data_IF_204738010415
#
_entry.id   IF_204738010415
#
_cell.length_a   1.000
_cell.length_b   1.000
_cell.length_c   1.000
_cell.angle_alpha   90.00
_cell.angle_beta   90.00
_cell.angle_gamma   90.00
#
_symmetry.space_group_name_H-M   'P 1'
#
loop_
_entity.id
_entity.type
_entity.pdbx_description
1 polymer ?
#
# COMPACT_ATOMS: atom_id res chain seq x y z
N UNK A 1 10.73 2.86 3.14
CA UNK A 1 10.06 2.80 4.49
C UNK A 1 10.38 1.53 5.31
N UNK A 2 10.18 2.40 6.90
CA UNK A 2 10.29 1.72 7.72
C UNK A 2 8.99 1.46 8.90
N UNK A 3 8.50 0.53 9.16
CA UNK A 3 7.19 0.41 9.84
C UNK A 3 7.10 -0.40 11.04
N UNK A 4 6.74 -0.06 11.91
CA UNK A 4 6.83 -0.89 13.25
C UNK A 4 5.35 -0.57 13.89
N UNK A 5 4.52 -1.16 14.05
CA UNK A 5 3.37 -1.01 14.77
C UNK A 5 3.04 -2.37 15.35
N UNK A 6 2.71 -2.02 16.60
CA UNK A 6 2.07 -3.49 17.49
C UNK A 6 3.31 -4.32 17.81
N UNK A 7 4.84 -4.12 17.25
CA UNK A 7 6.19 -4.82 17.79
C UNK A 7 5.92 -4.44 18.83
N UNK A 8 6.09 -5.71 19.83
CA UNK A 8 6.67 -5.76 21.15
C UNK A 8 8.20 -5.91 21.21
N UNK A 9 8.86 -5.54 20.53
CA UNK A 9 10.84 -5.43 20.26
C UNK A 9 10.66 -3.57 20.62
N UNK A 10 9.59 -2.83 20.22
CA UNK A 10 9.42 -1.82 20.31
C UNK A 10 8.43 -0.66 21.12
N UNK A 11 8.83 0.13 22.72
CA UNK A 11 8.03 0.41 23.38
C UNK A 11 6.79 1.68 22.45
N UNK A 12 7.05 1.95 20.86
CA UNK A 12 6.58 3.29 20.39
C UNK A 12 6.42 2.37 19.06
N UNK A 13 4.98 2.35 18.99
CA UNK A 13 4.46 2.33 17.28
C UNK A 13 5.42 3.55 16.68
N UNK A 14 5.72 3.11 15.39
CA UNK A 14 6.32 4.30 14.17
C UNK A 14 6.69 4.13 13.08
N UNK A 15 6.51 5.02 12.27
CA UNK A 15 6.24 4.59 11.06
C UNK A 15 7.32 5.94 10.16
N UNK A 16 8.58 5.57 9.49
CA UNK A 16 9.37 6.21 8.57
C UNK A 16 9.39 5.77 7.27
N UNK A 17 9.04 6.83 6.73
CA UNK A 17 9.32 7.06 4.58
C UNK A 17 10.31 7.41 4.51
N UNK A 18 10.97 7.03 3.50
CA UNK A 18 11.80 8.27 2.76
C UNK A 18 11.24 9.17 1.90
N UNK A 19 11.70 10.51 1.79
CA UNK A 19 11.36 11.67 1.34
C UNK A 19 10.81 12.07 2.23
N UNK A 20 10.83 13.79 1.59
CA UNK A 20 10.74 14.93 2.14
C UNK A 20 9.81 15.81 1.49
N UNK A 21 8.89 15.97 1.95
CA UNK A 21 7.71 17.09 1.34
C UNK A 21 7.92 18.62 1.46
N UNK A 22 8.78 19.02 2.35
CA UNK A 22 9.91 20.26 2.20
C UNK A 22 10.50 20.59 0.80
N UNK A 23 11.13 19.06 0.64
CA UNK A 23 11.72 18.99 -1.06
C UNK A 23 10.95 19.10 -1.79
N UNK A 24 9.67 18.24 -2.23
CA UNK A 24 9.23 18.11 -2.81
C UNK A 24 8.87 19.84 -3.26
N UNK A 25 7.75 20.61 -2.48
CA UNK A 25 7.61 21.67 -2.38
C UNK A 25 8.21 22.94 -2.81
N UNK A 26 9.56 23.22 -2.32
CA UNK A 26 10.20 23.62 -2.52
C UNK A 26 11.21 23.76 -4.69
N UNK A 27 11.07 22.51 -4.47
CA UNK A 27 11.41 22.47 -6.11
C UNK A 27 10.82 22.35 -7.40
N UNK A 28 9.17 22.06 -6.91
CA UNK A 28 8.37 21.82 -7.79
C UNK A 28 7.77 23.31 -7.40
N UNK A 29 7.20 23.66 -6.53
CA UNK A 29 6.89 24.93 -6.68
C UNK A 29 5.27 24.87 -6.02
N UNK A 30 5.27 23.67 -6.25
CA UNK A 30 3.93 23.01 -5.96
C UNK A 30 3.37 22.49 -4.14
N UNK A 31 2.00 22.66 -3.80
CA UNK A 31 1.79 22.56 -2.70
C UNK A 31 1.98 21.27 -2.29
N UNK A 32 2.72 20.76 -1.22
CA UNK A 32 2.84 19.11 -0.57
C UNK A 32 2.65 19.12 0.68
N UNK A 33 1.67 17.77 0.48
CA UNK A 33 0.84 17.43 1.94
C UNK A 33 1.22 16.02 2.01
N UNK A 34 2.39 15.75 3.20
CA UNK A 34 2.75 14.57 3.86
C UNK A 34 2.74 13.86 4.77
N UNK A 35 3.22 13.26 5.10
CA UNK A 35 3.38 12.52 6.53
C UNK A 35 1.89 11.82 7.27
N UNK A 36 0.68 11.19 6.38
CA UNK A 36 -0.26 10.91 6.51
C UNK A 36 0.13 9.62 7.56
N UNK A 37 1.27 8.58 7.09
CA UNK A 37 1.24 7.45 8.02
C UNK A 37 1.53 7.74 9.45
N UNK A 38 2.87 8.74 9.67
CA UNK A 38 2.96 9.41 11.09
C UNK A 38 1.65 9.86 11.33
N UNK A 39 1.37 11.05 10.75
CA UNK A 39 -0.03 11.45 11.04
C UNK A 39 -0.92 10.28 12.19
N UNK A 40 -1.36 9.23 11.18
CA UNK A 40 -2.26 8.46 11.77
C UNK A 40 -1.68 7.48 13.05
N UNK A 41 -0.39 7.14 13.07
CA UNK A 41 0.14 6.25 14.07
C UNK A 41 0.61 7.24 15.75
N UNK A 42 0.41 8.19 15.34
CA UNK A 42 0.63 9.45 16.45
C UNK A 42 -0.53 9.65 17.15
N UNK A 43 -2.01 9.39 16.59
CA UNK A 43 -3.04 9.16 16.82
C UNK A 43 -3.53 8.09 17.22
N UNK A 44 -2.45 7.04 17.62
CA UNK A 44 -3.23 5.53 18.26
C UNK A 44 -3.38 4.79 16.85
N UNK A 45 -3.19 5.31 15.22
CA UNK A 45 -3.57 4.16 14.23
C UNK A 45 -2.45 3.55 13.63
N UNK A 46 -2.69 2.22 12.77
CA UNK A 46 -2.03 1.53 12.14
C UNK A 46 -0.79 1.91 11.18
N UNK A 47 -0.96 3.27 10.61
CA UNK A 47 0.01 3.95 9.79
C UNK A 47 -0.46 3.45 8.08
N UNK A 48 -0.96 1.94 8.17
CA UNK A 48 -1.23 1.40 6.92
C UNK A 48 -3.23 0.56 7.16
N UNK A 49 -3.39 0.03 6.27
CA UNK A 49 -3.72 0.72 5.24
C UNK A 49 -4.19 2.04 4.78
N UNK A 50 -3.90 3.09 4.12
CA UNK A 50 -4.72 4.07 3.96
C UNK A 50 -6.07 4.36 2.52
N UNK A 51 -5.37 3.44 1.49
CA UNK A 51 -6.01 3.15 0.48
C UNK A 51 -7.44 3.33 0.59
N UNK A 52 -8.04 2.51 1.78
CA UNK A 52 -9.28 2.10 1.59
C UNK A 52 -10.10 2.81 1.82
N UNK A 53 -9.73 4.45 2.52
CA UNK A 53 -10.70 5.14 2.85
C UNK A 53 -10.71 6.19 1.34
N UNK A 54 -9.74 6.22 0.57
CA UNK A 54 -9.96 6.75 -0.39
C UNK A 54 -10.76 5.83 -1.71
N UNK A 55 -10.10 4.69 -2.03
CA UNK A 55 -11.07 3.96 -2.35
C UNK A 55 -12.79 3.85 -2.43
N UNK A 56 -13.26 3.92 -0.71
CA UNK A 56 -14.49 4.05 -0.40
C UNK A 56 -14.72 5.54 -0.57
N UNK A 57 -14.31 6.86 -0.74
CA UNK A 57 -14.70 7.98 -1.62
C UNK A 57 -14.69 7.90 -2.94
N UNK A 58 -13.87 7.55 -3.51
CA UNK A 58 -13.75 7.29 -4.88
C UNK A 58 -14.99 6.42 -5.24
N UNK A 59 -15.16 4.79 -5.24
CA UNK A 59 -15.96 4.42 -5.71
C UNK A 59 -17.28 4.08 -4.50
N UNK A 60 -17.62 4.57 -3.67
CA UNK A 60 -18.83 4.12 -2.12
C UNK A 60 -19.70 5.14 -3.37
N UNK A 61 -20.95 4.13 -2.37
CA UNK A 61 -22.44 4.84 -2.91
C UNK A 61 -22.77 3.70 -3.81
N UNK A 62 -22.66 2.70 -4.45
CA UNK A 62 -23.19 1.93 -5.53
C UNK A 62 -23.81 1.46 -4.77
N UNK A 63 -24.86 0.63 -5.51
CA UNK A 63 -25.66 -0.70 -5.23
C UNK A 63 -25.31 -1.69 -5.15
N UNK A 64 -23.93 -2.50 -5.36
CA UNK A 64 -23.33 -3.65 -5.63
C UNK A 64 -21.97 -3.60 -4.58
N UNK A 65 -21.55 -4.36 -4.50
CA UNK A 65 -19.90 -4.37 -3.23
C UNK A 65 -18.93 -4.59 -4.49
N UNK A 66 -18.32 -3.56 -4.13
CA UNK A 66 -16.85 -3.51 -5.37
C UNK A 66 -15.90 -4.37 -4.08
N UNK A 67 -14.92 -4.53 -5.13
CA UNK A 67 -13.64 -5.42 -4.59
C UNK A 67 -12.70 -4.62 -5.51
N UNK A 68 -11.55 -3.95 -5.28
CA UNK A 68 -10.54 -3.16 -5.45
C UNK A 68 -9.16 -4.23 -5.72
N UNK A 69 -8.61 -4.73 -6.87
CA UNK A 69 -7.81 -5.58 -6.62
C UNK A 69 -6.38 -4.65 -7.25
N UNK A 70 -5.16 -4.02 -6.66
CA UNK A 70 -3.99 -4.24 -6.47
C UNK A 70 -3.11 -5.16 -6.43
N UNK A 71 -2.53 -5.32 -7.74
CA UNK A 71 -0.96 -6.11 -7.70
C UNK A 71 0.01 -5.53 -8.15
N UNK A 72 0.80 -5.52 -6.99
CA UNK A 72 2.27 -5.18 -6.84
C UNK A 72 3.12 -6.23 -6.83
N UNK A 73 4.25 -5.92 -5.92
CA UNK A 73 5.33 -6.90 -4.99
C UNK A 73 4.30 -7.67 -4.58
N UNK A 74 3.74 -7.01 -2.91
CA UNK A 74 2.21 -8.01 -2.79
C UNK A 74 1.03 -7.34 -3.26
N UNK A 75 0.46 -8.11 -3.57
CA UNK A 75 -1.04 -8.37 -3.90
C UNK A 75 -2.03 -7.68 -2.47
N UNK A 76 -3.00 -6.82 -2.84
CA UNK A 76 -3.47 -6.44 -1.83
C UNK A 76 -5.35 -5.65 -2.13
N UNK A 77 -6.44 -5.74 -1.43
CA UNK A 77 -7.59 -5.89 -1.94
C UNK A 77 -8.34 -4.80 -1.03
N UNK A 78 -9.40 -3.93 -1.95
CA UNK A 78 -10.15 -2.94 -1.21
C UNK A 78 -11.46 -3.49 -0.85
N UNK A 79 -11.92 -3.93 -0.21
CA UNK A 79 -13.62 -4.31 -0.15
C UNK A 79 -14.59 -3.23 0.52
N UNK A 80 -15.51 -2.87 -0.85
CA UNK A 80 -16.36 -1.50 -0.84
C UNK A 80 -18.07 -2.17 -0.66
N UNK A 81 -18.39 -2.14 0.69
CA UNK A 81 -20.11 -2.80 0.65
C UNK A 81 -20.38 -2.03 -0.27
N UNK A 82 -21.77 -2.75 -0.60
CA UNK A 82 -22.79 -1.55 -1.08
C UNK A 82 -23.49 -0.63 -0.25
N UNK A 83 -24.08 0.65 -1.09
CA UNK A 83 -25.06 1.55 -0.20
C UNK A 83 -26.09 0.66 0.61
N UNK A 84 -25.99 1.15 1.47
CA UNK A 84 -27.23 0.89 2.64
C UNK A 84 -26.88 -0.19 3.42
N UNK A 85 -25.55 -0.80 3.38
CA UNK A 85 -25.20 -1.42 4.26
C UNK A 85 -24.13 -0.42 5.58
N UNK A 86 -25.35 -0.46 5.87
CA UNK A 86 -24.75 0.54 7.17
C UNK A 86 -23.75 -0.26 8.54
N UNK A 87 -23.60 -1.14 8.46
CA UNK A 87 -23.66 -2.59 9.71
C UNK A 87 -21.71 -2.41 8.94
N UNK A 88 -21.58 -2.45 7.33
CA UNK A 88 -20.55 -2.79 6.84
C UNK A 88 -19.38 -1.67 6.45
N UNK A 89 -18.14 -1.56 7.28
CA UNK A 89 -17.27 -0.77 6.87
C UNK A 89 -16.05 -1.35 5.30
N UNK A 90 -15.72 -0.34 4.84
CA UNK A 90 -14.41 -0.26 3.55
C UNK A 90 -13.32 -1.17 4.55
N UNK A 91 -13.21 -2.37 3.86
CA UNK A 91 -11.64 -2.73 4.75
C UNK A 91 -10.84 -3.28 3.58
N UNK A 92 -9.39 -2.89 3.75
CA UNK A 92 -8.17 -3.65 2.90
C UNK A 92 -7.24 -4.18 3.87
N UNK A 93 -6.54 -5.35 3.00
CA UNK A 93 -5.78 -6.15 3.00
C UNK A 93 -5.11 -6.60 2.19
N UNK A 94 -3.75 -7.57 2.85
CA UNK A 94 -2.90 -7.92 1.77
C UNK A 94 -3.26 -9.01 1.22
N UNK A 95 -3.46 -9.70 0.14
CA UNK A 95 -4.16 -11.10 -0.56
C UNK A 95 -2.82 -12.31 -0.90
N UNK A 96 -1.40 -11.31 -0.74
CA UNK A 96 -0.22 -12.50 -0.95
C UNK A 96 0.51 -11.98 -1.72
N UNK A 97 1.64 -12.52 -2.02
CA UNK A 97 2.58 -11.93 -3.24
C UNK A 97 2.06 -11.84 -4.19
N UNK A 98 2.49 -10.59 -4.99
CA UNK A 98 2.77 -9.84 -6.55
C UNK A 98 3.39 -10.62 -7.63
N UNK A 99 4.05 -9.74 -8.34
CA UNK A 99 4.87 -10.04 -8.57
C UNK A 99 6.57 -10.46 -8.57
N UNK A 100 6.19 -10.55 -7.14
CA UNK A 100 7.55 -10.73 -6.04
C UNK A 100 7.94 -11.99 -6.43
N UNK A 101 6.76 -13.06 -6.54
CA UNK A 101 7.02 -14.21 -6.98
C UNK A 101 8.42 -14.27 -8.34
N UNK A 102 7.86 -13.61 -9.37
CA UNK A 102 7.84 -13.61 -11.04
C UNK A 102 9.79 -13.23 -10.23
N UNK A 103 9.64 -12.08 -9.59
CA UNK A 103 11.14 -11.69 -9.38
C UNK A 103 11.87 -12.93 -8.84
N UNK A 104 11.35 -13.64 -7.82
CA UNK A 104 12.21 -14.55 -7.30
C UNK A 104 12.59 -15.56 -7.90
N UNK A 105 11.52 -15.73 -9.08
CA UNK A 105 12.08 -17.16 -9.78
C UNK A 105 13.02 -16.53 -11.05
N UNK A 106 12.84 -15.01 -11.46
CA UNK A 106 14.23 -14.81 -12.21
C UNK A 106 15.66 -14.27 -11.96
N UNK A 107 15.58 -14.21 -10.11
CA UNK A 107 16.73 -14.25 -9.19
C UNK A 107 17.11 -15.34 -9.36
N UNK A 108 16.45 -16.91 -8.95
CA UNK A 108 17.05 -18.06 -8.90
C UNK A 108 17.37 -19.02 -10.26
N UNK A 109 16.33 -18.49 -11.70
CA UNK A 109 16.67 -18.90 -12.75
C UNK A 109 18.35 -18.12 -13.77
N UNK A 110 18.65 -16.80 -13.10
CA UNK A 110 19.34 -16.58 -13.44
C UNK A 110 20.77 -16.40 -12.76
N UNK A 111 20.49 -17.02 -11.35
CA UNK A 111 21.85 -17.71 -10.50
C UNK A 111 22.05 -16.02 -10.02
N UNK A 112 20.75 -14.98 -10.01
CA UNK A 112 21.21 -14.10 -8.50
C UNK A 112 21.56 -12.58 -9.94
N UNK A 113 21.71 -13.14 -11.00
CA UNK A 113 22.10 -12.04 -12.03
C UNK A 113 20.97 -11.18 -12.37
N UNK A 114 19.82 -11.37 -12.11
CA UNK A 114 18.84 -10.48 -12.72
C UNK A 114 17.67 -10.42 -11.75
N UNK A 115 17.29 -9.36 -10.93
CA UNK A 115 16.65 -9.41 -9.77
C UNK A 115 14.86 -9.78 -10.10
N UNK A 116 14.80 -8.88 -11.58
CA UNK A 116 13.34 -9.22 -12.12
C UNK A 116 13.69 -9.48 -13.66
N UNK A 117 12.28 -9.36 -14.31
CA UNK A 117 12.04 -9.77 -15.97
C UNK A 117 12.18 -8.80 -16.47
N UNK A 118 13.35 -7.93 -16.71
CA UNK A 118 13.49 -6.91 -17.94
C UNK A 118 12.73 -7.11 -19.36
N UNK A 119 11.92 -5.86 -19.40
CA UNK A 119 11.12 -6.02 -20.68
C UNK A 119 10.43 -7.32 -20.50
N UNK A 120 10.35 -7.87 -19.88
CA UNK A 120 9.25 -9.66 -19.70
C UNK A 120 9.91 -10.35 -20.71
N UNK A 121 11.66 -10.22 -20.89
CA UNK A 121 12.23 -11.22 -21.89
C UNK A 121 12.28 -12.41 -21.45
N UNK A 122 11.64 -12.86 -20.20
CA UNK A 122 11.14 -14.54 -19.82
C UNK A 122 10.22 -15.05 -20.04
N UNK A 123 8.83 -14.36 -20.36
CA UNK A 123 7.83 -14.64 -20.04
C UNK A 123 7.47 -14.30 -21.36
N UNK A 124 8.32 -13.90 -22.88
CA UNK A 124 7.70 -13.79 -23.84
C UNK A 124 7.92 -15.41 -24.58
#
# INVERSE_FOLDING_TARGET
>A
MWHSVNNEDFTHNMTWQLGDGSYIANLTGITTVCDFRTADVALGGQGAPLIPSFDNLMYGGHSINIALQNIGGIGNVTLIPRHGCEKQTSMGFDTGPGNMIIDRFVDKITGGKELFDKDGRLAA
#
